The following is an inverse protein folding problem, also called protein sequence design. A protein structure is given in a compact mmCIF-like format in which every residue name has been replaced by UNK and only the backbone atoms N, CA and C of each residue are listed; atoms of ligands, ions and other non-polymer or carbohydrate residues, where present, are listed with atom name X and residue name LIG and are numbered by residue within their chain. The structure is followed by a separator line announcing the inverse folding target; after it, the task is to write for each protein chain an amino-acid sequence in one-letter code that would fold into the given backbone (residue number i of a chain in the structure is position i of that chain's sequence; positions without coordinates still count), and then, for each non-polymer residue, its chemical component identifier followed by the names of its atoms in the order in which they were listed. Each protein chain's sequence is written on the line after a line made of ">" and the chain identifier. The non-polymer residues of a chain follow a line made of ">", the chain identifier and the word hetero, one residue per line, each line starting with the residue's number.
data_IF_597031762905
#
_entry.id   IF_597031762905
#
_cell.length_a   1.000
_cell.length_b   1.000
_cell.length_c   1.000
_cell.angle_alpha   90.00
_cell.angle_beta   90.00
_cell.angle_gamma   90.00
#
_symmetry.space_group_name_H-M   'P 1'
#
loop_
_entity.id
_entity.type
_entity.pdbx_description
1 polymer ?
#
# COMPACT_ATOMS: atom_id res chain seq x y z
N UNK A 1 4.27 -23.98 -6.65
CA UNK A 1 3.60 -24.68 -6.44
C UNK A 1 4.62 -26.07 -6.47
N UNK A 2 5.17 -26.63 -6.53
CA UNK A 2 6.47 -27.64 -6.28
C UNK A 2 6.29 -27.50 -4.60
N UNK A 3 6.38 -26.48 -4.05
CA UNK A 3 6.57 -26.48 -2.48
C UNK A 3 5.49 -26.21 -2.00
N UNK A 4 4.40 -25.79 -2.01
CA UNK A 4 3.25 -25.63 -1.80
C UNK A 4 2.96 -23.82 -1.17
N UNK A 5 3.95 -23.26 -1.96
CA UNK A 5 3.97 -21.38 -1.61
C UNK A 5 2.71 -21.12 -2.76
N UNK A 6 1.56 -20.31 -2.67
CA UNK A 6 0.86 -19.88 -3.84
C UNK A 6 1.00 -18.09 -3.65
N UNK A 7 1.52 -17.55 -2.35
CA UNK A 7 1.98 -16.27 -2.27
C UNK A 7 3.22 -15.23 -2.02
N UNK A 8 3.77 -14.59 -2.08
CA UNK A 8 4.61 -14.45 -1.08
C UNK A 8 4.31 -12.45 -0.97
N UNK A 9 4.53 -11.95 0.15
CA UNK A 9 4.60 -10.61 0.82
C UNK A 9 6.21 -10.00 0.11
N UNK A 10 6.02 -9.34 -0.44
CA UNK A 10 7.88 -8.50 -1.02
C UNK A 10 7.04 -7.14 -0.15
N UNK A 11 8.26 -6.65 -0.09
CA UNK A 11 8.79 -5.10 0.28
C UNK A 11 8.90 -4.39 -0.92
N UNK A 12 8.31 -3.80 -1.90
CA UNK A 12 8.73 -3.74 -2.80
C UNK A 12 8.61 -1.94 -2.94
N UNK A 13 8.34 -1.36 -1.76
CA UNK A 13 8.48 0.35 -0.72
C UNK A 13 7.78 1.18 -1.63
N UNK A 14 7.98 1.42 -2.64
CA UNK A 14 8.23 2.56 -4.33
C UNK A 14 8.21 1.98 -5.01
N UNK A 15 7.74 2.88 -6.13
CA UNK A 15 7.98 3.19 -7.45
C UNK A 15 8.69 4.20 -7.88
N UNK A 16 9.37 4.94 -7.26
CA UNK A 16 9.99 6.15 -7.16
C UNK A 16 11.90 5.66 -6.76
N UNK A 17 12.28 5.67 -7.86
CA UNK A 17 13.86 5.81 -6.72
C UNK A 17 14.96 6.26 -6.29
N UNK A 18 14.69 7.76 -6.15
CA UNK A 18 14.64 8.51 -5.32
C UNK A 18 14.28 7.47 -3.89
N UNK A 19 12.98 7.32 -3.40
CA UNK A 19 12.49 6.64 -2.47
C UNK A 19 13.34 5.46 -1.73
N UNK A 20 13.32 4.88 -3.13
CA UNK A 20 14.23 3.23 -2.82
C UNK A 20 15.32 3.83 -2.21
N UNK A 21 15.66 4.57 -2.61
CA UNK A 21 17.54 5.36 -2.17
C UNK A 21 17.42 5.24 -0.90
N UNK A 22 16.39 6.63 -0.31
CA UNK A 22 16.12 6.96 0.88
C UNK A 22 15.73 5.93 1.94
N UNK A 23 14.79 5.15 1.58
CA UNK A 23 14.46 3.74 2.30
C UNK A 23 15.64 2.90 2.54
N UNK A 24 17.13 3.10 1.67
CA UNK A 24 18.50 2.16 1.96
C UNK A 24 17.94 0.85 1.32
N UNK A 25 17.48 0.50 0.23
CA UNK A 25 16.71 -0.53 -0.74
C UNK A 25 18.14 -0.82 -1.54
N UNK A 26 18.99 -1.42 -1.94
CA UNK A 26 19.45 -2.12 -2.63
C UNK A 26 19.36 -2.74 -4.09
N UNK A 27 18.10 -1.59 -4.52
CA UNK A 27 17.18 -2.07 -5.73
C UNK A 27 17.28 -0.79 -6.54
N UNK A 28 15.94 -0.62 -7.41
CA UNK A 28 15.26 -0.18 -8.38
C UNK A 28 14.05 -0.15 -8.65
N UNK A 29 13.09 0.63 -9.37
CA UNK A 29 12.08 0.24 -9.96
C UNK A 29 12.14 -1.01 -10.85
N UNK A 30 13.02 -1.06 -11.66
CA UNK A 30 12.87 -1.98 -12.64
C UNK A 30 12.95 -3.10 -12.41
N UNK A 31 13.70 -3.40 -11.18
CA UNK A 31 14.11 -4.64 -10.65
C UNK A 31 13.13 -4.92 -10.10
N UNK A 32 12.42 -4.15 -9.09
CA UNK A 32 11.00 -4.32 -8.79
C UNK A 32 9.75 -4.83 -9.35
N UNK A 33 9.49 -4.27 -10.48
CA UNK A 33 8.76 -4.49 -11.98
C UNK A 33 9.03 -5.86 -11.97
N UNK A 34 10.50 -6.14 -12.37
CA UNK A 34 10.92 -7.76 -12.48
C UNK A 34 10.69 -8.62 -11.93
N UNK A 35 10.47 -8.41 -10.46
CA UNK A 35 10.31 -9.72 -9.50
C UNK A 35 8.65 -9.64 -9.61
N UNK A 36 8.25 -8.50 -9.64
CA UNK A 36 6.77 -8.57 -9.97
C UNK A 36 5.98 -9.99 -10.63
N UNK A 37 7.04 -9.30 -11.93
CA UNK A 37 6.11 -10.42 -13.09
C UNK A 37 7.01 -11.62 -13.27
N UNK A 38 7.60 -11.96 -12.43
CA UNK A 38 8.28 -13.05 -12.46
C UNK A 38 7.44 -13.75 -11.54
N UNK A 39 6.95 -13.56 -10.33
CA UNK A 39 5.97 -14.21 -9.61
C UNK A 39 4.91 -14.33 -10.56
N UNK A 40 4.54 -13.42 -11.03
CA UNK A 40 2.93 -13.48 -11.76
C UNK A 40 2.50 -14.58 -12.91
N UNK A 41 4.23 -14.56 -13.69
CA UNK A 41 4.75 -15.32 -14.68
C UNK A 41 4.80 -17.36 -14.36
N UNK A 42 5.17 -16.72 -12.88
CA UNK A 42 5.17 -18.22 -12.39
C UNK A 42 3.58 -18.25 -11.73
N UNK A 43 2.60 -18.51 -11.98
CA UNK A 43 1.20 -18.43 -10.92
C UNK A 43 0.98 -18.10 -9.98
N UNK A 44 2.18 -17.46 -9.28
CA UNK A 44 2.72 -17.14 -7.61
C UNK A 44 1.52 -15.83 -7.55
N UNK A 45 0.64 -14.94 -6.29
CA UNK A 45 0.46 -14.20 -5.81
C UNK A 45 1.32 -13.05 -5.63
N UNK A 46 2.13 -11.90 -5.81
CA UNK A 46 2.55 -10.82 -5.19
C UNK A 46 2.00 -10.11 -4.58
N UNK A 47 1.85 -9.79 -3.04
CA UNK A 47 1.46 -9.04 -2.22
C UNK A 47 2.43 -8.13 -1.92
N UNK A 48 1.98 -6.94 -2.49
CA UNK A 48 3.30 -5.84 -2.21
C UNK A 48 3.00 -5.15 -1.24
N UNK A 49 4.00 -4.79 -0.09
CA UNK A 49 4.10 -4.28 0.54
C UNK A 49 4.68 -2.32 -0.39
N UNK A 50 3.77 -0.96 0.01
CA UNK A 50 3.78 -0.02 -0.43
C UNK A 50 4.47 0.80 0.33
N UNK A 51 4.96 2.15 0.56
CA UNK A 51 4.90 2.78 1.09
C UNK A 51 4.87 4.15 0.07
N UNK A 52 3.90 5.10 1.39
CA UNK A 52 3.54 6.70 1.07
C UNK A 52 4.36 7.56 1.60
N UNK A 53 5.00 8.54 0.89
CA UNK A 53 5.50 9.31 1.69
C UNK A 53 4.97 11.08 1.94
N UNK A 54 5.17 11.37 3.12
CA UNK A 54 4.60 12.53 3.77
C UNK A 54 4.59 13.99 2.59
N UNK A 55 5.60 13.51 1.34
CA UNK A 55 5.33 14.85 0.43
C UNK A 55 4.80 14.31 -0.91
N UNK A 56 4.01 13.18 -0.84
CA UNK A 56 3.26 12.91 -2.29
C UNK A 56 2.46 13.77 -2.76
N UNK A 57 2.25 13.78 -3.57
CA UNK A 57 1.42 14.53 -4.45
C UNK A 57 0.09 13.78 -5.38
N UNK A 58 -0.96 14.29 -5.61
CA UNK A 58 -1.33 13.34 -6.92
C UNK A 58 -1.13 12.66 -7.72
N UNK A 59 -0.03 12.78 -8.44
CA UNK A 59 0.45 12.75 -9.56
C UNK A 59 1.43 11.49 -9.27
N UNK A 60 1.94 11.46 -7.97
CA UNK A 60 2.76 10.71 -7.20
C UNK A 60 1.53 8.87 -7.36
N UNK A 61 0.35 9.28 -6.37
CA UNK A 61 -0.53 8.42 -6.43
C UNK A 61 -0.85 7.94 -8.02
N UNK A 62 -1.24 9.16 -9.19
CA UNK A 62 -1.37 8.55 -10.46
C UNK A 62 -0.58 7.41 -11.25
N UNK A 63 1.05 8.03 -10.59
CA UNK A 63 2.11 7.02 -10.78
C UNK A 63 1.91 5.54 -10.46
N UNK A 64 1.33 5.25 -9.07
CA UNK A 64 1.78 4.52 -8.73
C UNK A 64 0.42 3.75 -9.28
N UNK A 65 -0.66 3.97 -9.32
CA UNK A 65 -1.79 3.41 -10.12
C UNK A 65 -1.73 2.92 -11.55
N UNK A 66 -0.66 3.36 -11.84
CA UNK A 66 -0.20 2.81 -13.90
C UNK A 66 0.60 2.11 -13.18
N UNK A 67 1.56 2.02 -12.59
CA UNK A 67 2.34 0.67 -12.50
C UNK A 67 1.47 -0.54 -12.02
N UNK A 68 0.55 -0.01 -10.86
CA UNK A 68 -0.28 -1.54 -10.38
C UNK A 68 -1.40 -2.27 -11.31
N UNK A 69 -1.67 -1.15 -12.21
CA UNK A 69 -2.53 -1.51 -13.04
C UNK A 69 -1.70 -2.23 -14.09
N UNK A 70 -0.82 -1.61 -14.74
CA UNK A 70 0.28 -2.94 -15.71
C UNK A 70 0.49 -4.17 -15.19
N UNK A 71 0.30 -4.47 -14.10
CA UNK A 71 0.26 -6.12 -13.13
C UNK A 71 -0.64 -6.58 -14.05
N UNK A 72 -0.55 -7.54 -13.96
CA UNK A 72 -1.52 -8.75 -14.27
C UNK A 72 -3.05 -9.16 -13.39
N UNK A 73 -2.33 -8.86 -11.91
CA UNK A 73 -2.89 -9.76 -10.96
C UNK A 73 -2.30 -8.99 -9.47
N UNK A 74 -2.29 -7.84 -9.44
CA UNK A 74 -2.17 -6.65 -8.26
C UNK A 74 -2.82 -6.67 -7.10
N UNK A 75 -1.85 -7.32 -5.99
CA UNK A 75 -2.23 -7.59 -4.83
C UNK A 75 -1.71 -6.36 -3.66
N UNK A 76 -2.04 -5.53 -3.64
CA UNK A 76 -1.04 -4.51 -2.66
C UNK A 76 -1.51 -3.86 -1.22
N UNK A 77 -0.81 -3.74 -0.33
CA UNK A 77 -0.97 -2.80 0.71
C UNK A 77 -0.40 -1.37 1.05
N UNK A 78 -0.98 -0.71 0.73
CA UNK A 78 -0.22 0.98 0.45
C UNK A 78 -0.78 1.44 1.72
N UNK A 79 0.74 1.44 2.34
CA UNK A 79 0.53 2.10 3.45
C UNK A 79 1.05 3.77 3.92
N UNK A 80 0.47 4.43 4.72
CA UNK A 80 1.35 5.89 5.00
C UNK A 80 3.04 5.56 5.46
N UNK A 81 3.66 6.40 5.02
CA UNK A 81 4.92 6.40 6.35
C UNK A 81 4.58 6.26 7.86
N UNK A 82 5.54 5.60 8.33
CA UNK A 82 5.14 5.49 9.95
C UNK A 82 6.13 5.55 11.11
N UNK A 83 6.41 6.60 11.19
CA UNK A 83 7.54 6.88 11.71
C UNK A 83 7.51 6.18 13.35
N UNK A 84 7.52 4.96 13.35
CA UNK A 84 6.88 4.25 14.59
C UNK A 84 8.02 4.52 15.88
N UNK A 85 6.90 5.08 17.13
CA UNK A 85 8.16 5.21 18.51
C UNK A 85 8.74 4.58 18.62
N UNK A 86 10.10 5.21 19.03
CA UNK A 86 11.22 4.10 19.26
C UNK A 86 12.22 4.08 18.21
N UNK A 87 11.72 4.73 17.28
CA UNK A 87 13.29 4.12 15.86
C UNK A 87 13.72 5.67 15.92
N UNK A 88 14.36 5.26 15.23
CA UNK A 88 15.34 7.07 14.58
C UNK A 88 14.55 7.52 13.78
N UNK A 89 13.74 7.08 12.74
CA UNK A 89 12.85 7.61 11.70
C UNK A 89 11.75 8.73 12.96
N UNK A 90 11.21 8.08 13.93
CA UNK A 90 10.43 9.10 14.67
C UNK A 90 11.11 10.10 15.01
N UNK A 91 12.29 9.79 15.77
CA UNK A 91 13.13 11.19 16.69
C UNK A 91 13.40 11.88 14.88
N UNK A 92 13.66 11.74 14.31
CA UNK A 92 14.13 12.51 12.82
C UNK A 92 12.54 12.81 12.64
N UNK A 93 11.72 12.78 12.19
CA UNK A 93 10.17 13.06 12.24
C UNK A 93 9.98 14.46 13.10
N UNK A 94 9.94 14.16 14.55
CA UNK A 94 10.06 14.94 15.68
C UNK A 94 8.81 15.90 15.97
N UNK A 95 8.61 17.41 15.35
CA UNK A 95 7.37 18.41 14.90
C UNK A 95 6.63 17.96 13.98
N UNK A 96 6.90 17.03 13.04
CA UNK A 96 5.53 16.77 12.29
C UNK A 96 5.02 15.77 12.83
N UNK A 97 5.01 15.17 13.28
CA UNK A 97 4.23 13.93 14.14
C UNK A 97 3.30 14.97 14.75
N UNK A 98 1.90 14.45 14.36
CA UNK A 98 0.33 15.07 14.95
C UNK A 98 -0.13 14.13 15.97
N UNK A 99 0.21 12.59 16.23
CA UNK A 99 -0.69 12.04 17.01
C UNK A 99 0.82 11.56 18.68
N UNK A 100 -0.58 11.09 19.01
CA UNK A 100 0.10 10.56 20.26
C UNK A 100 1.04 9.53 20.37
N UNK A 101 2.17 9.72 21.24
CA UNK A 101 3.29 8.87 21.45
C UNK A 101 2.32 7.19 22.49
N UNK A 102 1.58 7.03 23.03
CA UNK A 102 1.03 6.34 23.64
C UNK A 102 -0.38 6.07 23.00
N UNK A 103 -1.12 6.67 21.78
CA UNK A 103 -2.42 6.25 21.16
C UNK A 103 -1.85 4.99 20.44
N UNK A 104 -1.36 4.12 20.57
CA UNK A 104 -1.37 2.45 20.18
C UNK A 104 -2.54 2.31 19.08
N UNK A 105 -3.50 2.90 19.40
CA UNK A 105 -4.25 2.24 18.05
C UNK A 105 -4.17 2.97 17.01
N UNK A 106 -3.52 4.26 16.62
CA UNK A 106 -2.96 5.06 15.76
C UNK A 106 -2.15 4.51 14.76
N UNK A 107 -1.07 3.74 15.19
CA UNK A 107 0.52 3.54 15.63
C UNK A 107 -0.19 2.09 14.46
N UNK A 108 -0.85 2.16 13.46
CA UNK A 108 -1.02 0.83 12.91
C UNK A 108 -0.55 0.63 11.51
N UNK A 109 0.03 1.15 11.16
CA UNK A 109 0.30 1.79 9.33
C UNK A 109 -0.14 2.01 8.49
N UNK A 110 -1.72 2.58 8.97
CA UNK A 110 -3.04 2.77 7.97
C UNK A 110 -3.80 4.08 8.59
N UNK A 111 -3.01 4.36 10.38
CA UNK A 111 -3.54 5.87 10.40
C UNK A 111 -2.35 6.87 9.82
N UNK A 112 -2.63 8.25 9.32
CA UNK A 112 -1.58 9.34 8.90
C UNK A 112 -1.54 9.83 10.36
N UNK A 113 0.02 9.90 11.01
CA UNK A 113 0.19 9.82 12.35
C UNK A 113 0.67 11.02 11.99
N UNK A 114 0.98 11.63 10.51
CA UNK A 114 2.10 13.11 10.70
C UNK A 114 1.28 14.07 9.64
N UNK A 115 1.87 15.25 9.64
CA UNK A 115 1.26 16.27 8.66
C UNK A 115 1.42 16.48 7.68
N UNK A 116 0.95 15.66 6.09
CA UNK A 116 1.13 15.82 4.79
C UNK A 116 1.94 17.46 4.06
N UNK A 117 2.77 17.09 4.04
CA UNK A 117 3.36 18.17 3.35
C UNK A 117 2.82 19.10 2.09
N UNK A 118 1.90 18.23 1.28
CA UNK A 118 1.74 18.81 -0.08
C UNK A 118 0.19 18.92 0.09
N UNK A 119 -0.38 18.18 0.89
CA UNK A 119 -1.99 18.27 1.01
C UNK A 119 -2.77 17.65 2.30
N UNK A 120 -3.53 18.24 2.36
CA UNK A 120 -4.63 18.15 3.61
C UNK A 120 -4.49 16.37 3.92
N UNK A 121 -4.36 16.12 5.15
CA UNK A 121 -4.75 14.61 5.44
C UNK A 121 -6.18 13.91 4.84
N UNK A 122 -7.28 14.86 4.84
CA UNK A 122 -8.06 14.21 4.51
C UNK A 122 -8.07 13.66 2.64
N UNK A 123 -7.43 14.97 1.76
CA UNK A 123 -7.18 14.48 0.50
C UNK A 123 -6.03 13.01 0.37
N UNK A 124 -5.06 13.07 1.73
CA UNK A 124 -4.20 12.28 1.47
C UNK A 124 -4.86 10.77 1.77
N UNK A 125 -5.67 10.43 2.71
CA UNK A 125 -6.40 9.05 2.67
C UNK A 125 -7.51 9.25 1.50
N UNK A 126 -8.29 10.34 0.91
CA UNK A 126 -9.19 10.04 -0.52
C UNK A 126 -8.12 9.27 -1.33
N UNK A 127 -6.78 9.77 -1.61
CA UNK A 127 -5.90 9.15 -2.38
C UNK A 127 -5.22 7.64 -2.20
N UNK A 128 -5.26 7.43 -0.91
CA UNK A 128 -4.98 5.82 -0.57
C UNK A 128 -6.28 4.97 -0.73
N UNK A 129 -7.24 5.32 -0.74
CA UNK A 129 -8.82 4.87 -1.16
C UNK A 129 -8.74 4.52 -1.91
N UNK A 130 -8.18 5.53 -3.15
CA UNK A 130 -8.68 6.14 -4.53
C UNK A 130 -7.69 5.16 -5.16
N UNK A 131 -6.86 4.61 -4.72
CA UNK A 131 -5.76 3.37 -5.05
C UNK A 131 -6.46 1.88 -5.17
N UNK A 132 -6.63 1.60 -3.99
CA UNK A 132 -7.29 0.48 -3.42
C UNK A 132 -8.57 0.52 -4.72
N UNK A 133 -9.60 1.15 -5.01
CA UNK A 133 -9.95 1.25 -5.63
C UNK A 133 -10.14 0.96 -7.19
N UNK A 134 -9.23 1.50 -7.73
CA UNK A 134 -8.76 1.69 -8.99
C UNK A 134 -7.84 0.57 -9.45
N UNK A 135 -7.08 -0.44 -8.20
CA UNK A 135 -6.04 -1.60 -8.46
C UNK A 135 -7.25 -2.95 -8.30
N UNK A 136 -8.14 -2.46 -7.33
CA UNK A 136 -9.35 -3.81 -6.85
C UNK A 136 -9.75 -4.17 -8.15
N UNK A 137 -10.48 -3.05 -8.63
CA UNK A 137 -11.25 -2.86 -10.21
C UNK A 137 -10.75 -3.65 -11.39
N UNK A 138 -9.49 -4.31 -11.09
CA UNK A 138 -8.95 -5.24 -12.25
C UNK A 138 -9.52 -6.36 -12.12
N UNK A 139 -9.95 -6.34 -13.85
CA UNK A 139 -10.73 -7.84 -14.22
C UNK A 139 -9.89 -9.21 -13.93
N UNK A 140 -8.37 -8.94 -13.97
CA UNK A 140 -7.63 -9.94 -14.09
C UNK A 140 -7.41 -10.61 -12.51
N UNK A 141 -7.19 -9.52 -11.96
CA UNK A 141 -6.95 -10.12 -10.22
C UNK A 141 -8.11 -10.51 -9.90
N UNK A 142 -8.85 -10.06 -10.41
CA UNK A 142 -10.83 -10.62 -9.51
C UNK A 142 -10.92 -12.58 -10.24
N UNK A 143 -10.75 -12.68 -11.32
CA UNK A 143 -10.55 -14.21 -11.80
C UNK A 143 -9.84 -14.48 -11.64
N UNK A 144 -8.15 -14.19 -11.12
CA UNK A 144 -7.18 -14.83 -10.48
C UNK A 144 -7.11 -15.47 -8.84
N UNK A 145 -8.14 -14.59 -7.98
CA UNK A 145 -8.33 -14.97 -6.78
C UNK A 145 -9.12 -16.07 -6.74
N UNK A 146 -10.90 -15.75 -8.04
CA UNK A 146 -11.59 -17.11 -8.17
C UNK A 146 -10.95 -18.11 -8.53
N UNK A 147 -10.45 -18.25 -8.90
CA UNK A 147 -9.49 -19.76 -9.84
C UNK A 147 -8.76 -20.37 -8.46
N UNK A 148 -7.82 -19.67 -7.75
CA UNK A 148 -7.07 -19.92 -7.02
C UNK A 148 -7.47 -20.60 -5.75
N UNK A 149 -8.04 -19.29 -4.75
CA UNK A 149 -8.37 -19.94 -4.16
C UNK A 149 -10.27 -19.60 -4.12
N UNK A 150 -10.66 -19.88 -4.99
CA UNK A 150 -12.15 -20.15 -4.98
C UNK A 150 -13.06 -19.29 -4.95
N UNK A 151 -14.63 -19.24 -5.03
CA UNK A 151 -15.77 -18.17 -4.76
C UNK A 151 -16.21 -17.70 -2.76
N UNK A 152 -15.78 -18.55 -2.19
CA UNK A 152 -15.94 -18.70 -1.29
C UNK A 152 -14.81 -17.55 -0.73
N UNK A 153 -13.80 -17.57 -0.89
CA UNK A 153 -12.30 -16.88 -0.41
C UNK A 153 -12.54 -15.42 -1.27
N UNK A 154 -12.93 -15.37 -2.53
CA UNK A 154 -13.17 -14.43 -2.95
C UNK A 154 -14.21 -13.31 -1.99
N UNK A 155 -15.37 -13.84 -1.92
CA UNK A 155 -16.40 -13.08 -1.24
C UNK A 155 -15.84 -12.75 0.27
N UNK A 156 -15.21 -13.86 1.13
CA UNK A 156 -14.82 -12.87 2.00
C UNK A 156 -13.78 -11.74 2.03
N UNK A 157 -12.77 -11.95 1.19
CA UNK A 157 -11.76 -10.67 0.77
C UNK A 157 -12.95 -9.73 0.41
N UNK A 158 -13.59 -9.87 -0.07
CA UNK A 158 -14.69 -8.62 -1.04
C UNK A 158 -15.25 -8.13 0.11
N UNK A 159 -15.69 -9.13 1.08
CA UNK A 159 -16.68 -8.23 2.64
C UNK A 159 -15.32 -7.63 3.42
N UNK A 160 -14.02 -8.32 3.75
CA UNK A 160 -12.88 -7.62 4.51
C UNK A 160 -12.71 -5.84 3.51
N UNK A 161 -12.53 -6.12 2.14
CA UNK A 161 -12.17 -5.13 1.71
C UNK A 161 -13.53 -3.85 1.58
N UNK A 162 -14.59 -3.82 1.69
CA UNK A 162 -15.74 -3.04 1.91
C UNK A 162 -15.77 -2.61 3.55
N UNK A 163 -15.04 -3.60 4.79
CA UNK A 163 -15.36 -2.91 6.05
C UNK A 163 -13.68 -2.00 6.18
N UNK A 164 -13.10 -2.08 5.60
CA UNK A 164 -11.68 -1.12 4.83
C UNK A 164 -11.96 -0.16 4.36
N UNK A 165 -12.92 -0.29 3.67
CA UNK A 165 -13.34 1.09 2.95
C UNK A 165 -14.06 2.10 3.89
N UNK A 166 -15.15 1.53 4.36
CA UNK A 166 -16.17 2.30 5.35
C UNK A 166 -14.89 2.69 6.32
N UNK A 167 -14.15 2.33 7.06
CA UNK A 167 -13.22 2.83 7.98
C UNK A 167 -12.37 3.79 7.06
N UNK A 168 -12.03 3.88 5.98
CA UNK A 168 -11.05 4.57 5.61
C UNK A 168 -12.28 6.35 4.83
N UNK A 169 -13.36 5.78 5.23
CA UNK A 169 -14.02 6.52 4.84
C UNK A 169 -14.03 7.86 6.07
N UNK A 170 -14.43 6.95 7.30
CA UNK A 170 -14.10 7.42 8.67
C UNK A 170 -13.28 8.61 8.25
N UNK A 171 -12.23 8.35 8.36
CA UNK A 171 -10.60 8.85 8.30
C UNK A 171 -11.05 9.89 6.96
N UNK A 172 -11.50 9.95 6.20
CA UNK A 172 -11.97 10.86 5.24
C UNK A 172 -13.06 12.26 5.41
N UNK A 173 -14.11 11.67 6.35
CA UNK A 173 -15.03 12.76 6.31
C UNK A 173 -14.48 13.47 8.40
N UNK A 174 -13.75 12.67 9.18
CA UNK A 174 -12.96 12.84 10.74
C UNK A 174 -11.36 12.64 10.55
N UNK A 175 -10.76 13.32 9.46
CA UNK A 175 -9.27 12.88 9.84
C UNK A 175 -8.66 13.55 10.66
N UNK A 176 -8.49 12.78 11.91
CA UNK A 176 -8.13 13.55 13.29
C UNK A 176 -6.79 14.03 13.27
#
# INVERSE_FOLDING_TARGET
>A
HRHGYDAFFVGIESFKNSELSDYTKKTNVEINVKAVNILERNGLQCYSGLIVGEDWVKEDFDTLINHLNAFEHPLVNVQPITPMPGTPLYDEYGYEITEKRENYACWDMAHVVFKPLKMSKRLYYYHIVRTYLKTSANAKQRKFIKSCYGKKVYRRVRRGAAKIFFQYLRLIICPD
#
